data_IF_964675600881
#
_entry.id   IF_964675600881
#
_cell.length_a   1.000
_cell.length_b   1.000
_cell.length_c   1.000
_cell.angle_alpha   90.00
_cell.angle_beta   90.00
_cell.angle_gamma   90.00
#
_symmetry.space_group_name_H-M   'P 1'
#
loop_
_entity.id
_entity.type
_entity.pdbx_description
1 polymer ?
#
# COMPACT_ATOMS: atom_id res chain seq x y z
N UNK A 1 -5.27 1.59 -21.37
CA UNK A 1 -3.96 2.06 -21.92
C UNK A 1 -3.17 1.30 -21.73
N UNK A 2 -2.71 0.11 -21.29
CA UNK A 2 -1.51 -0.92 -21.80
C UNK A 2 -2.23 -1.40 -23.53
N UNK A 3 -1.66 -1.58 -24.31
CA UNK A 3 -1.16 -2.39 -25.28
C UNK A 3 -1.57 -3.36 -24.96
N UNK A 4 -1.75 -4.65 -25.57
CA UNK A 4 -1.87 -6.35 -25.94
C UNK A 4 -0.18 -6.36 -25.63
N UNK A 5 0.52 -7.39 -24.58
CA UNK A 5 1.83 -7.43 -24.46
C UNK A 5 2.21 -6.15 -23.61
N UNK A 6 1.59 -5.52 -22.79
CA UNK A 6 2.18 -3.92 -22.12
C UNK A 6 2.55 -4.76 -20.54
N UNK A 7 3.25 -4.54 -20.19
CA UNK A 7 3.85 -4.42 -18.58
C UNK A 7 3.06 -3.58 -17.74
N UNK A 8 2.71 -3.78 -16.41
CA UNK A 8 1.85 -3.13 -15.61
C UNK A 8 3.51 -3.13 -14.38
N UNK A 9 3.76 -2.91 -13.84
CA UNK A 9 4.75 -2.71 -12.56
C UNK A 9 4.41 -2.11 -11.44
N UNK A 10 3.91 -3.20 -10.08
CA UNK A 10 3.44 -1.84 -9.32
C UNK A 10 4.39 -2.20 -7.87
N UNK A 11 5.06 -1.34 -7.36
CA UNK A 11 5.94 -1.56 -6.33
C UNK A 11 5.17 -0.69 -5.09
N UNK A 12 4.51 -1.00 -4.10
CA UNK A 12 4.09 -0.64 -3.18
C UNK A 12 4.04 -0.89 -1.43
N UNK A 13 3.76 0.01 -0.50
CA UNK A 13 3.64 -0.85 0.75
C UNK A 13 2.79 -1.80 1.10
N UNK A 14 3.31 -3.02 1.83
CA UNK A 14 2.46 -4.00 1.95
C UNK A 14 0.99 -3.53 2.89
N UNK A 15 -0.04 -4.01 1.92
CA UNK A 15 -1.60 -3.81 3.04
C UNK A 15 -1.82 -4.00 4.18
N UNK A 16 -0.68 -5.11 4.33
CA UNK A 16 -1.05 -5.57 6.21
C UNK A 16 0.06 -4.32 6.93
N UNK A 17 0.50 -3.45 6.44
CA UNK A 17 0.72 -2.33 7.71
C UNK A 17 -0.30 -1.64 7.75
N UNK A 18 -0.93 -1.14 7.17
CA UNK A 18 -2.62 -0.61 7.45
C UNK A 18 -3.26 -0.92 8.59
N UNK A 19 -2.83 -2.33 9.08
CA UNK A 19 -3.18 -2.87 10.48
C UNK A 19 -2.52 -2.01 11.57
N UNK A 20 -1.68 -1.33 11.39
CA UNK A 20 -0.80 -0.76 12.34
C UNK A 20 -0.83 1.07 12.22
N UNK A 21 -0.54 1.59 13.53
CA UNK A 21 -0.65 2.90 13.59
C UNK A 21 0.82 2.98 14.12
N UNK A 22 1.86 3.79 13.55
CA UNK A 22 3.00 4.25 13.47
C UNK A 22 3.16 5.42 14.89
N UNK A 23 2.06 6.21 14.79
CA UNK A 23 1.52 7.33 15.86
C UNK A 23 1.06 6.53 16.92
N UNK A 24 0.49 5.89 16.95
CA UNK A 24 -0.11 4.99 18.43
C UNK A 24 0.97 4.56 19.58
N UNK A 25 0.31 4.97 20.52
CA UNK A 25 1.15 4.90 21.72
C UNK A 25 2.17 3.71 21.83
N UNK A 26 1.16 2.14 21.60
CA UNK A 26 1.83 1.32 21.74
C UNK A 26 1.76 0.39 19.64
N UNK A 27 2.70 1.34 19.09
CA UNK A 27 2.75 0.91 17.42
C UNK A 27 2.73 -0.69 16.92
N UNK A 28 3.28 -1.61 17.69
CA UNK A 28 3.29 -2.60 17.45
C UNK A 28 2.27 -3.70 17.68
N UNK A 29 1.13 -3.33 18.23
CA UNK A 29 -0.46 -3.54 18.42
C UNK A 29 -1.56 -3.32 16.95
N UNK A 30 -1.58 -3.95 16.34
CA UNK A 30 -2.81 -3.89 15.36
C UNK A 30 -3.75 -3.30 15.80
N UNK A 31 -4.08 -2.23 15.09
CA UNK A 31 -5.53 -1.02 15.71
C UNK A 31 -6.85 -1.59 14.25
N UNK A 32 -6.26 -2.08 13.25
CA UNK A 32 -7.04 -2.30 12.12
C UNK A 32 -7.28 -3.08 11.70
N UNK A 33 -8.61 -4.06 11.02
CA UNK A 33 -8.77 -4.64 10.64
C UNK A 33 -7.69 -4.73 8.92
N UNK A 34 -7.15 -5.96 8.65
CA UNK A 34 -6.50 -6.12 7.70
C UNK A 34 -8.22 -5.99 6.47
N UNK A 35 -8.96 -6.23 6.64
CA UNK A 35 -10.16 -6.55 5.68
C UNK A 35 -10.86 -5.13 5.58
N UNK A 36 -10.61 -3.99 6.30
CA UNK A 36 -10.90 -3.01 6.64
C UNK A 36 -10.91 -2.41 5.17
N UNK A 37 -12.53 -2.53 4.97
CA UNK A 37 -13.26 -1.48 3.45
C UNK A 37 -13.22 -0.35 3.72
N UNK A 38 -13.71 0.43 4.99
CA UNK A 38 -14.25 1.52 5.29
C UNK A 38 -13.32 2.93 4.25
N UNK A 39 -13.83 3.68 4.05
CA UNK A 39 -12.95 5.02 3.15
C UNK A 39 -12.58 6.09 4.48
N UNK A 40 -10.85 6.50 4.43
CA UNK A 40 -10.29 6.97 5.40
C UNK A 40 -10.52 8.55 5.12
N UNK A 41 -10.97 9.41 5.78
CA UNK A 41 -10.80 10.58 5.34
C UNK A 41 -9.37 11.26 5.67
N UNK A 42 -8.72 11.88 4.87
CA UNK A 42 -7.48 12.59 4.97
C UNK A 42 -7.66 14.40 4.78
N UNK A 43 -7.11 15.19 5.79
CA UNK A 43 -7.44 16.82 5.47
C UNK A 43 -5.63 16.79 5.25
N UNK A 44 -4.79 15.79 5.18
CA UNK A 44 -3.09 16.18 4.80
C UNK A 44 -2.94 16.80 3.25
N UNK A 45 -2.22 17.68 3.15
CA UNK A 45 -1.87 17.96 1.61
C UNK A 45 -1.04 17.28 1.20
N UNK A 46 -1.20 16.60 -0.34
CA UNK A 46 -0.06 15.96 -1.18
C UNK A 46 0.63 16.75 -1.52
N UNK A 47 2.00 17.41 -0.88
CA UNK A 47 2.61 18.51 -1.58
C UNK A 47 4.36 17.63 -1.86
N UNK A 48 4.54 18.30 -2.92
CA UNK A 48 6.16 17.81 -3.56
C UNK A 48 7.13 18.50 -3.17
N UNK A 49 6.38 19.68 -2.72
CA UNK A 49 7.90 20.35 -1.84
C UNK A 49 7.88 20.90 -0.64
N UNK A 50 6.77 19.91 -0.29
CA UNK A 50 6.81 20.10 1.88
C UNK A 50 6.36 21.20 2.25
N UNK A 51 5.48 21.88 1.59
CA UNK A 51 4.83 23.25 2.02
C UNK A 51 3.38 22.41 2.64
N UNK A 52 2.64 23.63 3.54
CA UNK A 52 1.72 23.24 3.86
C UNK A 52 0.50 24.27 3.47
N UNK A 53 -0.19 23.27 2.79
CA UNK A 53 -1.53 24.46 2.04
C UNK A 53 -2.75 24.39 2.55
N UNK A 54 -3.13 25.62 2.92
CA UNK A 54 -3.93 26.57 3.24
C UNK A 54 -5.37 25.65 2.79
N UNK A 55 -6.11 25.45 3.13
CA UNK A 55 -7.54 24.95 2.31
C UNK A 55 -7.58 23.78 1.62
N UNK A 56 -7.21 22.87 2.01
CA UNK A 56 -6.91 21.23 1.30
C UNK A 56 -7.84 20.52 1.26
N UNK A 57 -8.34 20.16 0.17
CA UNK A 57 -9.73 19.37 0.30
C UNK A 57 -9.41 17.63 0.41
N UNK A 58 -10.69 17.61 1.58
CA UNK A 58 -10.64 15.99 2.12
C UNK A 58 -10.20 15.04 0.91
N UNK A 59 -8.92 14.57 0.87
CA UNK A 59 -9.00 13.04 0.54
C UNK A 59 -9.39 12.11 1.15
N UNK A 60 -9.85 10.77 0.48
CA UNK A 60 -10.34 9.75 0.40
C UNK A 60 -9.13 8.52 0.62
N UNK A 61 -9.20 7.66 1.65
CA UNK A 61 -7.71 6.83 1.54
C UNK A 61 -8.90 5.15 1.66
N UNK A 62 -7.98 3.95 0.82
CA UNK A 62 -8.78 2.74 0.80
C UNK A 62 -7.99 1.82 1.00
N UNK A 63 -8.31 1.38 1.98
CA UNK A 63 -7.22 0.00 2.44
C UNK A 63 -8.44 -1.01 1.24
N UNK A 64 -6.92 -1.78 0.80
CA UNK A 64 -7.32 -2.98 0.08
C UNK A 64 -6.34 -4.22 0.34
N UNK A 65 -7.13 -5.77 0.52
CA UNK A 65 -6.25 -6.77 0.89
C UNK A 65 -4.96 -7.30 -0.88
N UNK A 66 -4.19 -8.17 -0.27
CA UNK A 66 -3.65 -8.29 -1.58
C UNK A 66 -4.26 -9.32 -2.21
N UNK A 67 -5.55 -10.20 -1.42
CA UNK A 67 -5.82 -10.86 -2.37
C UNK A 67 -6.74 -10.10 -3.45
N UNK A 68 -7.62 -9.08 -2.60
CA UNK A 68 -8.40 -8.23 -3.64
C UNK A 68 -7.62 -7.55 -5.04
N UNK A 69 -6.29 -7.01 -4.92
CA UNK A 69 -5.29 -6.22 -5.53
C UNK A 69 -5.17 -7.09 -6.80
N UNK A 70 -4.82 -8.56 -6.61
CA UNK A 70 -4.40 -9.61 -7.60
C UNK A 70 -5.98 -10.25 -8.18
N UNK A 71 -6.81 -10.11 -7.23
CA UNK A 71 -7.90 -10.41 -7.92
C UNK A 71 -8.92 -9.30 -8.97
N UNK A 72 -8.65 -8.34 -8.74
CA UNK A 72 -8.98 -6.68 -9.78
C UNK A 72 -8.36 -7.43 -10.67
N UNK A 73 -6.42 -7.33 -10.75
CA UNK A 73 -5.55 -7.81 -11.90
C UNK A 73 -6.62 -8.41 -12.60
N UNK A 74 -6.70 -9.70 -12.45
CA UNK A 74 -6.75 -10.87 -13.27
C UNK A 74 -8.68 -10.51 -14.07
N UNK A 75 -9.26 -9.94 -13.54
CA UNK A 75 -10.68 -9.50 -13.91
C UNK A 75 -10.81 -8.35 -14.79
N UNK A 76 -9.27 -7.56 -14.50
CA UNK A 76 -9.20 -6.63 -15.64
C UNK A 76 -8.32 -7.10 -16.97
N UNK A 77 -8.30 -8.58 -17.07
CA UNK A 77 -7.57 -8.90 -18.12
C UNK A 77 -6.42 -9.36 -18.19
N UNK A 78 -5.53 -9.03 -16.72
CA UNK A 78 -4.22 -9.07 -16.67
C UNK A 78 -3.72 -10.51 -16.27
N UNK A 79 -2.89 -10.83 -17.14
CA UNK A 79 -2.12 -11.67 -16.22
C UNK A 79 -0.83 -11.57 -15.19
N UNK A 80 -1.06 -12.37 -14.29
CA UNK A 80 0.22 -12.34 -13.06
C UNK A 80 0.95 -13.11 -13.17
N UNK A 81 2.36 -12.23 -14.09
CA UNK A 81 3.52 -13.15 -13.88
C UNK A 81 4.48 -13.02 -12.55
N UNK A 82 4.55 -11.93 -11.68
CA UNK A 82 5.42 -12.69 -10.52
C UNK A 82 4.75 -11.45 -8.96
N UNK A 83 4.75 -11.84 -8.10
CA UNK A 83 4.57 -11.42 -6.76
C UNK A 83 5.53 -11.31 -6.43
N UNK A 84 6.28 -10.28 -5.37
CA UNK A 84 7.52 -10.76 -4.85
C UNK A 84 7.35 -9.89 -3.52
N UNK A 85 7.19 -10.55 -1.92
CA UNK A 85 6.98 -9.69 -1.01
C UNK A 85 8.48 -9.45 0.11
N UNK A 86 8.58 -8.64 0.11
CA UNK A 86 10.00 -7.73 0.88
C UNK A 86 10.09 -7.57 2.61
N UNK A 87 11.11 -8.25 3.30
CA UNK A 87 10.80 -7.44 4.48
C UNK A 87 11.88 -6.09 4.92
N UNK A 88 12.08 -5.29 3.24
CA UNK A 88 12.16 -3.99 3.97
C UNK A 88 11.48 -3.10 3.39
N UNK A 89 11.58 -2.06 3.95
CA UNK A 89 10.83 -0.75 3.35
C UNK A 89 10.94 -0.31 1.80
N UNK A 90 9.80 0.29 1.60
CA UNK A 90 9.79 1.10 0.07
C UNK A 90 10.28 2.70 0.28
N UNK A 91 10.74 2.60 1.39
CA UNK A 91 10.84 4.37 2.12
C UNK A 91 10.07 5.15 2.32
N UNK A 92 8.79 4.76 2.95
CA UNK A 92 7.52 5.31 3.49
C UNK A 92 8.29 4.93 5.14
N UNK A 93 8.51 6.13 4.96
CA UNK A 93 9.76 6.47 6.59
C UNK A 93 8.48 6.37 7.74
N UNK A 94 7.59 6.96 7.82
CA UNK A 94 6.45 6.65 8.74
C UNK A 94 6.65 5.04 9.25
N UNK A 95 6.77 4.26 8.38
CA UNK A 95 6.57 2.33 8.44
C UNK A 95 8.19 1.90 8.68
N UNK A 96 9.16 2.59 8.72
CA UNK A 96 10.64 2.26 8.94
C UNK A 96 10.90 1.20 10.21
N UNK A 97 9.72 1.72 11.17
CA UNK A 97 10.52 0.88 12.44
C UNK A 97 9.70 -0.29 12.60
N UNK A 98 8.83 -0.95 11.50
CA UNK A 98 8.45 -1.93 11.47
C UNK A 98 9.69 -3.01 10.81
N UNK A 99 10.60 -2.52 9.84
CA UNK A 99 11.76 -3.21 9.43
C UNK A 99 12.97 -3.76 10.38
N UNK A 100 13.53 -4.78 10.30
CA UNK A 100 13.99 -5.50 10.86
C UNK A 100 13.44 -6.12 12.58
N UNK A 101 12.26 -6.65 12.60
CA UNK A 101 11.36 -6.91 13.81
C UNK A 101 12.02 -8.65 13.36
N UNK A 102 12.03 -8.98 14.96
CA UNK A 102 12.24 -10.09 14.94
C UNK A 102 10.89 -11.29 14.23
N UNK A 103 9.63 -10.68 14.46
CA UNK A 103 8.51 -11.16 13.62
C UNK A 103 8.50 -10.05 12.89
N UNK A 104 9.00 -10.11 11.64
CA UNK A 104 8.99 -9.46 10.57
C UNK A 104 7.47 -10.01 9.63
N UNK A 105 7.00 -8.56 9.33
CA UNK A 105 5.69 -8.65 8.68
C UNK A 105 6.12 -8.13 7.10
N UNK A 106 5.82 -8.40 6.26
CA UNK A 106 6.31 -7.49 4.97
C UNK A 106 5.86 -6.43 4.75
N UNK A 107 6.74 -5.33 4.37
CA UNK A 107 7.02 -4.58 4.51
C UNK A 107 6.90 -3.31 2.83
N UNK A 108 6.88 -4.12 1.68
CA UNK A 108 6.71 -3.50 0.76
C UNK A 108 5.96 -4.92 -0.54
N UNK A 109 5.63 -4.98 -1.32
CA UNK A 109 5.58 -5.51 -2.70
C UNK A 109 5.94 -5.63 -3.92
N UNK A 110 6.23 -5.86 -5.10
CA UNK A 110 6.37 -6.11 -6.42
C UNK A 110 5.57 -6.81 -7.07
N UNK A 111 4.44 -6.32 -7.63
CA UNK A 111 3.33 -6.89 -8.51
C UNK A 111 3.74 -6.82 -10.21
N UNK A 112 3.95 -7.48 -10.98
CA UNK A 112 4.56 -7.57 -12.29
C UNK A 112 3.41 -8.35 -12.89
N UNK A 113 2.75 -7.49 -13.79
CA UNK A 113 1.46 -8.12 -14.72
C UNK A 113 1.63 -7.84 -16.08
N UNK A 114 1.15 -8.56 -17.00
CA UNK A 114 1.39 -8.53 -18.55
C UNK A 114 -0.26 -8.65 -18.62
N UNK A 115 -0.48 -7.36 -19.94
CA UNK A 115 -2.14 -7.23 -20.76
C UNK A 115 -1.99 -8.30 -21.88
N UNK A 116 -3.01 -9.39 -21.39
CA UNK A 116 -3.16 -10.48 -22.75
C UNK A 116 -3.86 -9.52 -23.98
#
# INVERSE_FOLDING_TARGET
LLVSGGILAIYETHPVLEMFDPAAPDPFTPQSSYFDSVPHASEDPITYDGSSGENVPVSWWFSHTMGNIITAAIQAGLKVDRLTEHPHSNREVQFDLYEGCHAQVPMCFELVLTKN
#
